data_IF_304736563147
#
_entry.id   IF_304736563147
#
_cell.length_a   1.000
_cell.length_b   1.000
_cell.length_c   1.000
_cell.angle_alpha   90.00
_cell.angle_beta   90.00
_cell.angle_gamma   90.00
#
_symmetry.space_group_name_H-M   'P 1'
#
loop_
_entity.id
_entity.type
_entity.pdbx_description
1 polymer ?
#
# COMPACT_ATOMS: atom_id res chain seq x y z
N UNK A 1 -45.02 22.92 -28.29
CA UNK A 1 -45.13 22.45 -26.59
C UNK A 1 -44.35 21.23 -27.10
N UNK A 2 -44.63 20.09 -27.80
CA UNK A 2 -43.89 19.02 -27.70
C UNK A 2 -42.71 18.91 -27.72
N UNK A 3 -41.91 19.97 -28.72
CA UNK A 3 -40.18 19.95 -29.51
C UNK A 3 -40.05 20.71 -28.11
N UNK A 4 -40.12 21.47 -27.20
CA UNK A 4 -39.88 22.28 -25.92
C UNK A 4 -39.68 20.79 -24.83
N UNK A 5 -40.17 20.36 -24.81
CA UNK A 5 -40.25 18.93 -23.52
C UNK A 5 -39.33 18.19 -23.67
N UNK A 6 -39.36 17.72 -25.38
CA UNK A 6 -38.21 16.56 -25.54
C UNK A 6 -36.55 17.25 -25.84
N UNK A 7 -36.60 18.21 -25.81
CA UNK A 7 -35.21 19.30 -25.55
C UNK A 7 -35.15 18.98 -24.46
N UNK A 8 -35.56 19.54 -23.21
CA UNK A 8 -35.58 19.56 -21.91
C UNK A 8 -35.04 18.43 -21.34
N UNK A 9 -36.29 17.16 -21.52
CA UNK A 9 -36.00 15.78 -21.35
C UNK A 9 -34.42 15.67 -21.64
N UNK A 10 -33.79 15.60 -23.07
CA UNK A 10 -32.68 14.60 -23.27
C UNK A 10 -31.53 15.56 -22.49
N UNK A 11 -31.54 16.96 -22.18
CA UNK A 11 -30.55 17.98 -21.66
C UNK A 11 -30.22 17.71 -20.04
N UNK A 12 -31.18 16.88 -19.63
CA UNK A 12 -31.58 16.46 -18.08
C UNK A 12 -30.44 14.88 -18.23
N UNK A 13 -31.17 14.42 -18.68
CA UNK A 13 -30.16 13.08 -19.61
C UNK A 13 -28.73 13.10 -19.34
N UNK A 14 -28.55 14.44 -20.64
CA UNK A 14 -27.40 14.37 -20.39
C UNK A 14 -26.28 14.89 -19.53
N UNK A 15 -27.03 15.82 -18.70
CA UNK A 15 -26.00 16.29 -17.30
C UNK A 15 -26.08 15.07 -16.46
N UNK A 16 -27.02 14.28 -16.11
CA UNK A 16 -26.76 12.98 -15.38
C UNK A 16 -25.70 12.25 -15.75
N UNK A 17 -25.56 11.89 -17.31
CA UNK A 17 -24.51 10.92 -17.92
C UNK A 17 -23.25 11.78 -17.58
N UNK A 18 -23.21 12.68 -17.47
CA UNK A 18 -21.80 13.69 -17.09
C UNK A 18 -21.60 14.44 -15.48
N UNK A 19 -22.68 13.70 -14.84
CA UNK A 19 -22.45 14.13 -13.35
C UNK A 19 -21.77 12.31 -13.12
N UNK A 20 -22.40 11.63 -13.32
CA UNK A 20 -21.88 9.85 -13.11
C UNK A 20 -20.54 9.71 -13.88
N UNK A 21 -19.71 10.66 -14.99
CA UNK A 21 -18.58 10.42 -15.34
C UNK A 21 -17.19 10.78 -14.27
N UNK A 22 -18.30 11.86 -13.75
CA UNK A 22 -17.49 12.62 -12.91
C UNK A 22 -16.77 11.59 -11.74
N UNK A 23 -17.33 10.75 -11.27
CA UNK A 23 -17.61 9.84 -10.08
C UNK A 23 -16.45 8.92 -10.16
N UNK A 24 -15.91 8.87 -11.48
CA UNK A 24 -14.58 7.63 -11.64
C UNK A 24 -13.39 8.32 -10.94
N UNK A 25 -13.09 7.84 -9.94
CA UNK A 25 -11.76 7.78 -9.16
C UNK A 25 -10.53 6.78 -9.94
N UNK A 26 -9.21 7.31 -10.46
CA UNK A 26 -8.15 7.22 -10.91
C UNK A 26 -8.10 5.54 -9.67
N UNK A 27 -7.56 4.31 -9.72
CA UNK A 27 -7.02 3.37 -8.98
C UNK A 27 -5.91 3.66 -8.37
N UNK A 28 -5.30 3.70 -7.37
CA UNK A 28 -3.66 3.97 -7.18
C UNK A 28 -3.03 2.86 -7.23
N UNK A 29 -1.84 3.35 -7.83
CA UNK A 29 -0.60 2.46 -8.65
C UNK A 29 0.31 2.02 -7.24
N UNK A 30 0.04 0.32 -6.85
CA UNK A 30 0.89 0.01 -5.74
C UNK A 30 1.45 -0.87 -6.29
N UNK A 31 1.64 -1.17 -7.48
CA UNK A 31 2.03 -2.27 -8.44
C UNK A 31 3.45 -2.43 -8.30
N UNK A 32 4.67 -1.14 -8.67
CA UNK A 32 6.02 -1.06 -8.18
C UNK A 32 6.43 -1.60 -6.63
N UNK A 33 5.54 -1.83 -5.79
CA UNK A 33 5.77 -2.57 -4.48
C UNK A 33 6.09 -4.28 -4.43
N UNK A 34 5.35 -4.85 -5.76
CA UNK A 34 4.81 -6.39 -5.72
C UNK A 34 6.54 -6.49 -5.92
N UNK A 35 7.02 -7.76 -4.93
CA UNK A 35 8.69 -8.71 -5.05
C UNK A 35 8.86 -8.76 -3.50
N UNK A 36 10.25 -9.13 -3.58
CA UNK A 36 10.54 -9.61 -2.50
C UNK A 36 12.30 -8.26 -2.19
N UNK A 37 11.99 -8.22 -0.68
CA UNK A 37 12.35 -6.78 -0.62
C UNK A 37 13.73 -7.84 0.80
N UNK A 38 14.63 -7.18 0.87
CA UNK A 38 15.82 -7.51 1.69
C UNK A 38 16.07 -6.62 2.74
N UNK A 39 15.97 -6.55 4.17
CA UNK A 39 16.72 -5.21 4.89
C UNK A 39 18.18 -5.73 4.58
N UNK A 40 18.77 -3.95 4.56
CA UNK A 40 20.22 -3.71 4.24
C UNK A 40 21.22 -4.56 5.43
N UNK A 41 21.05 -4.37 6.64
CA UNK A 41 21.60 -4.45 7.62
C UNK A 41 21.09 -6.11 8.31
N UNK A 42 20.34 -6.84 7.59
CA UNK A 42 20.39 -8.28 7.95
C UNK A 42 19.69 -8.80 6.49
N UNK A 43 19.49 -10.02 7.54
CA UNK A 43 18.94 -11.37 5.97
C UNK A 43 17.22 -11.00 6.25
N UNK A 44 16.61 -10.32 7.11
CA UNK A 44 15.19 -9.92 7.13
C UNK A 44 14.53 -10.09 5.34
N UNK A 45 13.37 -10.55 5.62
CA UNK A 45 12.92 -10.35 3.74
C UNK A 45 11.05 -10.06 4.41
N UNK A 46 10.67 -8.76 3.46
CA UNK A 46 9.17 -8.30 3.46
C UNK A 46 8.85 -8.72 2.17
N UNK A 47 7.78 -9.81 1.90
CA UNK A 47 7.46 -10.28 0.48
C UNK A 47 6.48 -9.99 0.18
N UNK A 48 5.97 -9.07 -0.66
CA UNK A 48 5.33 -8.22 -1.05
C UNK A 48 4.16 -9.34 -2.36
N UNK A 49 3.18 -9.96 -2.17
CA UNK A 49 2.28 -10.97 -2.86
C UNK A 49 1.80 -10.22 -3.95
N UNK A 50 0.77 -9.88 -3.16
CA UNK A 50 -0.62 -8.63 -4.11
C UNK A 50 -1.08 -7.73 -3.56
N UNK A 51 -1.57 -7.04 -3.95
CA UNK A 51 -2.14 -5.72 -3.17
C UNK A 51 -3.45 -5.58 -3.74
N UNK A 52 -4.24 -5.10 -3.32
CA UNK A 52 -5.84 -5.03 -3.16
C UNK A 52 -6.16 -3.20 -3.81
N UNK A 53 -7.27 -3.20 -4.67
CA UNK A 53 -6.99 -1.33 -4.32
C UNK A 53 -7.53 -0.50 -3.57
N UNK A 54 -7.74 -1.01 -2.22
CA UNK A 54 -7.91 -0.47 -0.91
C UNK A 54 -6.14 -0.49 -0.30
N UNK A 55 -5.81 -0.70 -0.97
CA UNK A 55 -3.82 -1.34 -0.60
C UNK A 55 -3.47 -2.32 0.52
N UNK A 56 -4.46 -2.76 0.72
CA UNK A 56 -4.79 -3.82 1.74
C UNK A 56 -3.39 -5.26 1.12
N UNK A 57 -2.41 -5.73 1.86
CA UNK A 57 -1.28 -6.40 1.25
C UNK A 57 -1.54 -7.64 1.82
N UNK A 58 -1.25 -8.24 0.65
CA UNK A 58 -0.88 -10.12 1.39
C UNK A 58 0.57 -9.87 1.26
N UNK A 59 1.07 -10.29 2.32
CA UNK A 59 2.62 -10.27 2.66
C UNK A 59 3.02 -11.34 3.65
N UNK A 60 4.51 -11.74 3.49
CA UNK A 60 5.20 -12.47 3.82
C UNK A 60 6.18 -11.84 4.52
N UNK A 61 7.42 -12.66 5.93
CA UNK A 61 7.89 -12.02 6.53
C UNK A 61 8.96 -12.98 7.24
N UNK A 62 10.28 -12.91 6.95
CA UNK A 62 11.14 -13.70 7.42
C UNK A 62 12.65 -13.13 7.77
N UNK A 63 12.64 -14.12 8.92
CA UNK A 63 13.71 -14.22 9.48
C UNK A 63 14.36 -15.31 10.40
N UNK A 64 15.24 -16.18 9.23
CA UNK A 64 15.07 -16.45 8.13
C UNK A 64 13.73 -17.05 7.47
N UNK A 65 13.34 -18.01 8.88
CA UNK A 65 11.60 -18.48 9.38
C UNK A 65 10.65 -17.84 8.73
N UNK A 66 9.51 -18.46 8.61
CA UNK A 66 8.38 -17.59 8.17
C UNK A 66 7.70 -17.19 9.39
N UNK A 67 7.46 -16.15 9.74
CA UNK A 67 6.62 -15.25 10.92
C UNK A 67 5.42 -14.40 10.52
N UNK A 68 4.34 -14.45 11.20
CA UNK A 68 2.77 -14.67 10.77
C UNK A 68 2.91 -12.91 10.55
N UNK A 69 2.86 -11.90 9.29
CA UNK A 69 1.61 -10.92 9.51
C UNK A 69 0.36 -10.86 9.75
N UNK A 70 0.31 -9.76 10.65
CA UNK A 70 -0.94 -10.00 11.30
C UNK A 70 -2.00 -8.68 10.34
N UNK A 71 -1.18 -7.67 10.09
CA UNK A 71 -1.76 -6.80 9.05
C UNK A 71 -0.30 -6.25 8.31
N UNK A 72 -0.88 -5.69 6.76
CA UNK A 72 -0.12 -5.08 5.69
C UNK A 72 -0.83 -4.14 5.29
N UNK A 73 -0.57 -2.71 4.45
CA UNK A 73 -1.00 -2.07 4.10
C UNK A 73 -0.68 -1.04 3.44
N UNK A 74 -1.02 -0.47 2.39
CA UNK A 74 0.02 0.13 1.62
C UNK A 74 -1.35 1.44 1.40
N UNK A 75 -0.50 2.77 1.16
CA UNK A 75 -1.47 3.56 1.08
C UNK A 75 -0.92 5.11 0.73
N UNK A 76 -1.49 5.95 -0.16
CA UNK A 76 -0.83 7.16 -0.50
C UNK A 76 -0.57 8.78 0.63
N UNK A 77 0.73 9.23 0.87
CA UNK A 77 0.61 9.96 1.45
C UNK A 77 1.32 11.42 0.35
N UNK A 78 0.67 11.91 0.85
CA UNK A 78 1.09 13.69 -0.20
C UNK A 78 1.49 12.25 -1.47
N UNK A 79 2.82 12.21 -2.13
CA UNK A 79 3.27 12.53 -3.41
C UNK A 79 3.42 10.85 -2.72
N UNK A 80 3.70 10.19 -1.95
CA UNK A 80 4.80 8.86 -1.80
C UNK A 80 3.77 7.79 -1.28
N UNK A 81 3.85 6.55 -1.32
CA UNK A 81 3.68 5.10 -1.46
C UNK A 81 4.56 4.92 0.35
N UNK A 82 3.35 4.90 1.57
CA UNK A 82 3.43 4.45 2.27
C UNK A 82 2.83 3.06 2.84
N UNK A 83 4.07 2.13 3.16
CA UNK A 83 3.94 0.81 3.54
C UNK A 83 3.93 0.63 5.24
N UNK A 84 3.01 -0.55 5.42
CA UNK A 84 3.40 -0.40 7.43
C UNK A 84 2.83 -2.26 7.09
N UNK A 85 3.51 -2.88 7.93
CA UNK A 85 3.30 -4.08 7.80
C UNK A 85 3.86 -4.18 9.47
N UNK A 86 2.49 -5.35 9.94
CA UNK A 86 2.87 -5.45 11.77
C UNK A 86 2.33 -6.77 11.94
N UNK A 87 3.52 -7.59 12.60
CA UNK A 87 3.60 -8.54 13.18
C UNK A 87 3.07 -9.48 14.39
N UNK A 88 3.06 -10.20 14.56
CA UNK A 88 2.05 -10.93 15.61
C UNK A 88 2.95 -12.13 16.22
N UNK A 89 3.57 -12.83 15.72
CA UNK A 89 4.58 -13.87 16.30
C UNK A 89 5.18 -13.54 17.58
N UNK A 90 5.39 -14.87 18.39
CA UNK A 90 5.97 -14.39 19.92
C UNK A 90 7.36 -14.33 19.50
N UNK A 91 8.02 -12.92 20.06
CA UNK A 91 8.79 -12.38 19.87
C UNK A 91 8.44 -11.22 18.91
N UNK A 92 7.39 -11.11 18.38
CA UNK A 92 6.92 -10.04 17.65
C UNK A 92 5.74 -9.61 17.95
N UNK A 93 5.56 -9.07 19.29
CA UNK A 93 3.71 -9.42 19.51
C UNK A 93 3.20 -7.67 19.30
N UNK A 94 3.10 -7.48 18.16
CA UNK A 94 2.99 -6.24 17.49
C UNK A 94 3.95 -5.29 16.90
N UNK A 95 4.92 -5.46 16.71
CA UNK A 95 6.56 -5.41 16.02
C UNK A 95 6.34 -4.58 14.90
N UNK A 96 6.48 -3.52 14.19
CA UNK A 96 6.27 -3.36 12.88
C UNK A 96 6.80 -1.92 12.01
N UNK A 97 6.95 -2.63 10.83
CA UNK A 97 7.52 -1.84 9.92
C UNK A 97 6.50 -0.37 9.06
N UNK A 98 7.20 0.71 9.59
CA UNK A 98 6.55 1.66 8.40
C UNK A 98 7.63 2.46 7.62
N UNK A 99 7.12 2.53 6.41
CA UNK A 99 8.53 2.29 5.47
C UNK A 99 7.35 2.98 4.24
N UNK A 100 8.43 4.41 3.56
CA UNK A 100 8.27 4.60 2.16
C UNK A 100 8.85 4.27 1.55
N UNK A 101 7.96 4.40 -0.11
CA UNK A 101 8.87 3.82 -1.41
C UNK A 101 9.68 5.06 -1.72
N UNK A 102 10.70 5.08 -2.17
CA UNK A 102 11.33 5.89 -2.90
C UNK A 102 12.07 4.99 -4.15
N UNK A 103 10.83 5.80 -5.34
CA UNK A 103 11.12 4.76 -6.78
C UNK A 103 12.12 5.43 -7.73
N UNK A 104 13.31 6.49 -7.04
CA UNK A 104 14.63 6.83 -8.07
C UNK A 104 15.16 5.63 -7.88
N UNK A 105 15.10 5.14 -6.46
CA UNK A 105 16.42 4.00 -5.78
C UNK A 105 15.46 2.86 -5.57
N UNK A 106 14.50 2.85 -6.24
CA UNK A 106 13.76 1.15 -6.09
C UNK A 106 13.85 0.72 -4.45
N UNK A 107 13.73 1.68 -3.14
CA UNK A 107 14.30 1.52 -2.24
C UNK A 107 13.19 1.37 -0.97
N UNK A 108 12.75 0.26 -0.35
CA UNK A 108 12.17 0.88 0.89
C UNK A 108 12.62 1.72 1.95
N UNK A 109 12.10 2.51 2.71
CA UNK A 109 13.18 3.19 3.84
C UNK A 109 12.41 3.71 5.28
N UNK A 110 12.52 3.91 6.44
CA UNK A 110 11.82 3.59 7.56
C UNK A 110 12.24 3.43 8.51
N UNK A 111 11.24 2.96 9.13
CA UNK A 111 11.58 2.37 10.85
C UNK A 111 10.99 1.14 11.19
N UNK A 112 11.44 0.58 12.33
CA UNK A 112 11.04 -0.77 12.93
C UNK A 112 10.99 -0.56 14.00
N UNK A 113 9.74 -0.73 14.87
CA UNK A 113 9.10 -0.66 15.75
C UNK A 113 9.08 -2.39 16.68
N UNK A 114 10.44 -2.62 17.28
CA UNK A 114 10.59 -3.80 18.08
C UNK A 114 9.67 -3.37 19.30
N UNK A 115 8.29 -4.35 19.50
CA UNK A 115 7.74 -4.02 20.57
C UNK A 115 8.20 -4.45 21.80
N UNK A 116 9.09 -5.59 22.01
CA UNK A 116 9.34 -5.91 22.98
C UNK A 116 10.08 -5.00 23.95
N UNK A 117 11.06 -4.13 23.41
CA UNK A 117 12.13 -3.16 23.87
C UNK A 117 11.35 -2.25 24.15
N UNK A 118 10.19 -1.70 22.50
CA UNK A 118 9.92 -0.55 22.41
C UNK A 118 10.91 0.48 21.79
N UNK A 119 11.34 -0.24 21.30
CA UNK A 119 12.32 0.29 20.67
C UNK A 119 12.42 1.28 19.25
N UNK A 120 12.93 1.79 18.38
CA UNK A 120 12.91 2.59 17.03
C UNK A 120 13.84 2.20 16.25
N UNK A 121 13.76 1.51 14.96
CA UNK A 121 15.50 1.56 14.19
C UNK A 121 15.05 1.84 12.93
N UNK A 122 15.90 2.81 12.89
CA UNK A 122 15.79 3.05 10.80
C UNK A 122 16.46 2.00 10.26
N UNK A 123 15.57 2.02 9.43
CA UNK A 123 15.54 0.46 8.19
C UNK A 123 15.71 0.66 6.83
N UNK A 124 16.33 -0.05 6.22
CA UNK A 124 15.78 0.17 4.64
C UNK A 124 16.30 -1.24 4.01
N UNK A 125 15.17 -1.44 3.08
CA UNK A 125 15.13 -2.86 2.30
C UNK A 125 15.47 -2.62 0.85
N UNK A 126 16.17 -3.32 -0.07
CA UNK A 126 16.32 -3.09 -1.39
C UNK A 126 15.91 -4.54 -1.99
N UNK A 127 15.41 -4.13 -3.17
CA UNK A 127 14.57 -5.52 -3.76
C UNK A 127 15.63 -6.65 -4.30
N UNK A 128 15.11 -7.72 -3.56
CA UNK A 128 16.12 -8.78 -4.16
C UNK A 128 15.48 -9.18 -5.81
N UNK A 129 16.17 -9.53 -6.61
CA UNK A 129 16.82 -9.68 -8.08
C UNK A 129 16.34 -11.31 -8.19
#
# INVERSE_FOLDING_TARGET
MKKRLTTLLIMVLLALFLAASAMVFAAEDFQPLIGRWQRTDAGYVIEIRSIAPDGKITAGYYNPRPINVEQAQASMQKDHIKVEVKLRDQGYPGSAYTLVYAPDKDVLIGYYYHAVSGQNFEVGFVRLK
#
